data_IF_530251791039
#
_entry.id   IF_530251791039
#
_cell.length_a   1.000
_cell.length_b   1.000
_cell.length_c   1.000
_cell.angle_alpha   90.00
_cell.angle_beta   90.00
_cell.angle_gamma   90.00
#
_symmetry.space_group_name_H-M   'P 1'
#
loop_
_entity.id
_entity.type
_entity.pdbx_description
1 polymer ?
#
# COMPACT_ATOMS: atom_id res chain seq x y z
N UNK A 1 -17.64 -20.55 13.69
CA UNK A 1 -16.27 -20.42 13.83
C UNK A 1 -16.15 -20.14 12.14
N UNK A 2 -16.90 -19.16 11.58
CA UNK A 2 -17.20 -19.26 10.20
C UNK A 2 -16.61 -17.81 9.96
N UNK A 3 -16.81 -17.21 10.81
CA UNK A 3 -16.30 -14.96 10.44
C UNK A 3 -14.98 -14.88 10.69
N UNK A 4 -14.06 -15.99 11.19
CA UNK A 4 -12.68 -15.27 11.19
C UNK A 4 -12.09 -15.58 9.75
N UNK A 5 -12.16 -17.01 9.23
CA UNK A 5 -11.61 -16.65 7.77
C UNK A 5 -11.89 -15.52 6.67
N UNK A 6 -13.46 -15.18 6.47
CA UNK A 6 -13.69 -14.43 5.63
C UNK A 6 -12.76 -13.06 6.67
N UNK A 7 -12.91 -12.37 7.15
CA UNK A 7 -11.97 -11.39 7.68
C UNK A 7 -10.80 -11.49 7.06
N UNK A 8 -9.58 -12.68 7.40
CA UNK A 8 -8.63 -12.78 6.27
C UNK A 8 -8.64 -12.42 4.99
N UNK A 9 -9.73 -13.46 4.24
CA UNK A 9 -10.05 -13.20 2.28
C UNK A 9 -10.56 -11.40 2.11
N UNK A 10 -11.00 -11.45 3.41
CA UNK A 10 -11.39 -9.59 3.03
C UNK A 10 -10.04 -8.93 3.04
N UNK A 11 -8.64 -9.19 3.90
CA UNK A 11 -7.59 -8.45 4.25
C UNK A 11 -7.11 -8.63 2.71
N UNK A 12 -6.55 -9.64 2.29
CA UNK A 12 -5.67 -10.47 1.33
C UNK A 12 -6.37 -9.36 0.08
N UNK A 13 -7.41 -9.38 0.14
CA UNK A 13 -8.29 -8.52 -1.06
C UNK A 13 -7.84 -7.08 -1.31
N UNK A 14 -7.94 -6.59 0.26
CA UNK A 14 -8.23 -5.17 0.56
C UNK A 14 -7.23 -4.32 1.17
N UNK A 15 -5.91 -5.06 1.12
CA UNK A 15 -4.54 -4.64 1.53
C UNK A 15 -4.33 -3.98 0.24
N UNK A 16 -4.23 -4.91 -0.80
CA UNK A 16 -3.68 -4.28 -2.13
C UNK A 16 -4.21 -2.94 -2.18
N UNK A 17 -5.28 -2.83 -2.61
CA UNK A 17 -6.30 -2.26 -3.29
C UNK A 17 -6.46 -0.61 -1.72
N UNK A 18 -6.06 -0.80 -0.74
CA UNK A 18 -5.68 -0.03 -0.03
C UNK A 18 -4.24 0.93 -0.65
N UNK A 19 -2.68 0.00 -0.80
CA UNK A 19 -1.66 0.14 -0.80
C UNK A 19 -1.48 1.24 -2.35
N UNK A 20 -2.28 0.31 -3.07
CA UNK A 20 -2.34 0.91 -4.51
C UNK A 20 -3.01 2.49 -4.34
N UNK A 21 -4.21 2.96 -3.75
CA UNK A 21 -4.75 4.13 -3.45
C UNK A 21 -3.93 4.92 -3.04
N UNK A 22 -3.40 4.60 -1.88
CA UNK A 22 -1.94 5.36 -1.23
C UNK A 22 -1.03 5.92 -2.25
N UNK A 23 -0.30 4.46 -3.41
CA UNK A 23 0.36 5.41 -4.19
C UNK A 23 -0.27 5.76 -5.32
N UNK A 24 -1.31 5.94 -5.85
CA UNK A 24 -2.00 6.65 -6.38
C UNK A 24 -2.19 8.12 -5.75
N UNK A 25 -2.45 8.36 -5.12
CA UNK A 25 -2.45 9.78 -4.07
C UNK A 25 -0.86 10.48 -4.46
N UNK A 26 -0.12 9.64 -3.54
CA UNK A 26 1.90 9.85 -3.95
C UNK A 26 1.97 10.42 -5.04
N UNK A 27 1.65 9.54 -5.78
CA UNK A 27 1.68 9.66 -7.29
C UNK A 27 1.24 11.30 -8.38
N UNK A 28 0.01 11.55 -7.49
CA UNK A 28 -1.03 12.26 -8.33
C UNK A 28 -0.48 13.86 -7.81
N UNK A 29 0.14 13.57 -6.42
CA UNK A 29 1.13 15.05 -6.14
C UNK A 29 1.91 15.48 -6.77
N UNK A 30 3.04 14.55 -7.13
CA UNK A 30 3.88 14.29 -8.25
C UNK A 30 4.07 14.81 -9.66
N UNK A 31 2.68 14.15 -9.96
CA UNK A 31 1.68 14.80 -10.96
C UNK A 31 1.67 16.37 -11.23
N UNK A 32 0.89 16.47 -10.33
CA UNK A 32 0.45 17.77 -9.99
C UNK A 32 1.67 18.73 -10.02
N UNK A 33 2.70 18.71 -9.12
CA UNK A 33 3.84 19.24 -9.50
C UNK A 33 4.63 19.23 -11.14
N UNK A 34 4.66 18.34 -11.88
CA UNK A 34 5.41 18.23 -13.34
C UNK A 34 4.25 19.33 -14.04
N UNK A 35 3.41 19.16 -13.81
CA UNK A 35 1.96 20.16 -14.93
C UNK A 35 2.39 21.71 -14.68
N UNK A 36 2.78 21.88 -13.35
CA UNK A 36 3.15 23.33 -12.69
C UNK A 36 4.11 23.52 -12.60
N UNK A 37 5.18 22.99 -13.89
CA UNK A 37 6.92 22.79 -13.86
C UNK A 37 7.43 23.43 -12.70
N UNK A 38 6.77 23.40 -11.38
CA UNK A 38 7.77 23.75 -10.03
C UNK A 38 8.70 22.41 -9.48
N UNK A 39 9.52 21.82 -9.99
CA UNK A 39 9.94 20.47 -9.50
C UNK A 39 10.98 21.02 -8.31
N UNK A 40 10.72 20.71 -7.21
CA UNK A 40 11.59 20.57 -6.21
C UNK A 40 12.47 19.31 -5.71
N UNK A 41 13.57 19.31 -6.81
CA UNK A 41 14.31 17.74 -5.75
C UNK A 41 14.08 17.15 -4.87
N UNK A 42 14.23 18.14 -3.45
CA UNK A 42 14.39 17.79 -2.25
C UNK A 42 13.32 17.60 -1.92
N UNK A 43 12.15 17.16 -2.68
CA UNK A 43 10.99 16.84 -2.41
C UNK A 43 10.75 15.33 -3.02
N UNK A 44 11.44 15.06 -4.33
CA UNK A 44 11.43 13.81 -5.14
C UNK A 44 12.07 12.80 -3.53
N UNK A 45 12.90 12.88 -3.19
CA UNK A 45 13.44 12.53 -2.18
C UNK A 45 12.48 11.97 -1.01
N UNK A 46 11.92 12.98 -0.60
CA UNK A 46 10.85 12.78 0.75
C UNK A 46 9.67 11.95 0.39
N UNK A 47 9.19 11.82 -1.01
CA UNK A 47 7.88 11.51 -2.11
C UNK A 47 8.58 9.80 -1.71
N UNK A 48 9.74 9.67 -2.87
CA UNK A 48 10.72 7.83 -2.97
C UNK A 48 10.69 7.41 -1.47
N UNK A 49 11.25 7.88 -0.20
CA UNK A 49 11.04 7.38 0.82
C UNK A 49 9.74 7.32 1.87
N UNK A 50 8.46 7.85 1.26
CA UNK A 50 7.24 7.84 1.36
C UNK A 50 6.60 6.71 0.65
N UNK A 51 6.94 6.88 -0.60
CA UNK A 51 6.29 5.63 -1.58
C UNK A 51 7.12 3.96 -1.21
N UNK A 52 8.30 3.76 -0.53
CA UNK A 52 9.18 2.83 -0.25
C UNK A 52 8.58 2.51 1.08
N UNK A 53 8.30 3.57 2.02
CA UNK A 53 7.60 2.84 3.82
C UNK A 53 6.03 2.47 3.07
N UNK A 54 5.14 3.21 1.96
CA UNK A 54 3.73 2.05 1.74
C UNK A 54 3.98 1.03 1.63
N UNK A 55 5.90 0.75 0.45
CA UNK A 55 5.11 -0.43 -0.20
C UNK A 55 6.16 -1.43 0.93
N UNK A 56 6.81 -1.52 1.67
CA UNK A 56 6.91 -1.94 2.59
C UNK A 56 6.11 -2.28 3.74
N UNK A 57 5.27 -1.61 4.49
CA UNK A 57 4.09 -1.37 4.78
C UNK A 57 3.25 -2.65 4.18
N UNK A 58 2.60 -2.56 3.13
CA UNK A 58 1.60 -2.86 2.19
C UNK A 58 2.12 -4.20 2.22
N UNK A 59 3.60 -4.46 2.01
CA UNK A 59 4.02 -5.67 1.27
C UNK A 59 4.29 -7.16 2.92
N UNK A 60 4.62 -6.30 4.11
CA UNK A 60 4.58 -6.81 5.45
C UNK A 60 2.98 -7.26 5.68
N UNK A 61 1.86 -6.27 5.64
CA UNK A 61 0.87 -6.98 6.13
C UNK A 61 0.26 -7.78 5.23
N UNK A 62 0.39 -7.86 3.76
CA UNK A 62 -0.16 -8.47 2.78
C UNK A 62 0.09 -10.09 3.26
N UNK A 63 1.91 -10.31 3.32
CA UNK A 63 2.16 -11.47 3.50
C UNK A 63 1.78 -12.34 5.08
N UNK A 64 1.89 -11.10 5.73
CA UNK A 64 1.10 -11.55 7.48
C UNK A 64 -0.45 -11.60 7.06
N UNK A 65 -1.80 -11.34 6.63
CA UNK A 65 -2.89 -11.43 5.89
C UNK A 65 -2.83 -13.08 5.25
N UNK A 66 -1.68 -12.97 4.46
CA UNK A 66 -1.56 -14.21 3.95
C UNK A 66 -1.20 -15.41 4.32
N UNK A 67 -0.28 -15.41 5.75
CA UNK A 67 0.03 -16.25 6.76
C UNK A 67 -1.08 -16.67 7.83
N UNK A 68 -1.45 -15.80 7.74
CA UNK A 68 -3.31 -15.86 8.88
C UNK A 68 -3.91 -16.40 7.96
N UNK A 69 -4.12 -16.22 6.44
CA UNK A 69 -5.50 -17.07 5.84
C UNK A 69 -4.83 -18.75 5.77
N UNK A 70 -3.59 -19.12 5.50
CA UNK A 70 -3.24 -20.09 5.29
C UNK A 70 -2.92 -20.91 6.67
N UNK A 71 -2.63 -20.37 7.64
CA UNK A 71 -2.90 -20.67 9.45
C UNK A 71 -3.98 -21.22 9.44
N UNK A 72 -5.27 -20.33 9.16
CA UNK A 72 -6.42 -20.46 8.97
C UNK A 72 -7.26 -21.53 8.34
N UNK A 73 -6.50 -22.01 7.27
CA UNK A 73 -7.45 -23.22 6.31
C UNK A 73 -6.52 -24.43 6.41
N UNK A 74 -5.17 -24.34 7.51
CA UNK A 74 -3.98 -25.60 7.48
C UNK A 74 -4.38 -26.28 9.15
#
# INVERSE_FOLDING_TARGET
MEGSGMIWLLAVLGIPIVVVLMLFFSAADDFWQIITFKIDFSRLFDDLAHVLAILVIGVLAELFSLFMLFAHFL
#
